data_IF_563878265763
#
_entry.id   IF_563878265763
#
_cell.length_a   1.000
_cell.length_b   1.000
_cell.length_c   1.000
_cell.angle_alpha   90.00
_cell.angle_beta   90.00
_cell.angle_gamma   90.00
#
_symmetry.space_group_name_H-M   'P 1'
#
loop_
_entity.id
_entity.type
_entity.pdbx_description
1 polymer ?
#
# COMPACT_ATOMS: atom_id res chain seq x y z
N UNK A 1 16.25 -1.12 20.45
CA UNK A 1 14.75 -1.65 19.12
C UNK A 1 15.75 -3.01 18.58
N UNK A 2 15.22 -3.71 18.71
CA UNK A 2 16.21 -5.23 17.77
C UNK A 2 15.46 -5.46 16.70
N UNK A 3 15.71 -6.09 15.48
CA UNK A 3 15.47 -6.21 14.24
C UNK A 3 14.24 -6.14 13.83
N UNK A 4 13.23 -6.93 14.93
CA UNK A 4 11.66 -7.21 14.69
C UNK A 4 11.12 -6.09 14.59
N UNK A 5 11.62 -4.76 15.66
CA UNK A 5 10.90 -3.24 15.18
C UNK A 5 11.12 -2.78 14.31
N UNK A 6 12.35 -2.77 13.87
CA UNK A 6 12.85 -2.32 12.62
C UNK A 6 12.39 -2.89 11.41
N UNK A 7 11.65 -4.46 11.25
CA UNK A 7 11.10 -4.80 10.11
C UNK A 7 9.66 -4.03 10.29
N UNK A 8 9.37 -4.10 11.55
CA UNK A 8 7.62 -3.57 11.47
C UNK A 8 7.81 -2.49 11.26
N UNK A 9 8.60 -1.49 11.66
CA UNK A 9 8.96 0.21 10.88
C UNK A 9 8.63 0.01 9.34
N UNK A 10 9.92 -0.40 8.90
CA UNK A 10 10.01 -1.19 7.61
C UNK A 10 8.73 -1.19 6.89
N UNK A 11 8.22 -2.26 7.20
CA UNK A 11 6.84 -2.51 6.79
C UNK A 11 5.72 -1.40 6.45
N UNK A 12 5.50 -0.70 7.94
CA UNK A 12 4.53 0.09 8.01
C UNK A 12 4.70 1.33 6.92
N UNK A 13 6.49 1.53 6.63
CA UNK A 13 6.55 2.77 6.12
C UNK A 13 6.35 2.74 4.44
N UNK A 14 6.61 0.96 3.78
CA UNK A 14 6.30 0.85 2.37
C UNK A 14 4.94 0.36 2.09
N UNK A 15 3.62 0.70 3.28
CA UNK A 15 2.57 0.75 3.24
C UNK A 15 2.29 2.26 3.00
N UNK A 16 2.62 2.94 3.66
CA UNK A 16 2.19 4.09 3.34
C UNK A 16 2.58 4.95 2.26
N UNK A 17 3.97 4.53 1.36
CA UNK A 17 4.60 4.53 0.13
C UNK A 17 3.62 4.20 -0.67
N UNK A 18 2.96 3.21 -0.82
CA UNK A 18 2.02 2.46 -1.83
C UNK A 18 0.80 2.82 -1.63
N UNK A 19 0.43 3.38 -0.83
CA UNK A 19 -0.63 3.75 -0.92
C UNK A 19 -0.88 5.40 -1.20
N UNK A 20 0.22 6.30 -0.53
CA UNK A 20 0.74 7.64 -1.65
C UNK A 20 0.45 7.48 -2.58
N UNK A 21 1.57 6.29 -3.87
CA UNK A 21 1.51 6.29 -4.97
C UNK A 21 0.25 6.09 -5.73
N UNK A 22 -0.61 5.29 -4.91
CA UNK A 22 -2.10 4.88 -5.42
C UNK A 22 -2.73 6.05 -5.30
N UNK A 23 -2.62 7.15 -4.27
CA UNK A 23 -3.40 8.43 -4.43
C UNK A 23 -3.08 9.29 -5.72
N UNK A 24 -1.62 9.14 -5.76
CA UNK A 24 -0.77 10.28 -6.68
C UNK A 24 -1.49 9.54 -7.90
N UNK A 25 -0.94 8.53 -8.42
CA UNK A 25 -1.78 8.13 -9.85
C UNK A 25 -3.27 8.26 -10.06
N UNK A 26 -4.49 8.15 -9.06
CA UNK A 26 -5.75 8.10 -8.93
C UNK A 26 -5.63 9.89 -9.54
N UNK A 27 -5.15 10.76 -8.57
CA UNK A 27 -5.23 12.61 -9.26
C UNK A 27 -4.73 12.27 -9.93
N UNK A 28 -3.65 11.83 -10.72
CA UNK A 28 -3.48 11.96 -12.13
C UNK A 28 -4.31 11.72 -13.39
N UNK A 29 -5.26 10.72 -12.50
CA UNK A 29 -6.30 10.27 -13.63
C UNK A 29 -7.18 11.35 -13.45
N UNK A 30 -7.59 12.17 -12.51
CA UNK A 30 -8.46 13.22 -12.54
C UNK A 30 -9.87 12.74 -11.05
N UNK A 31 -9.38 11.80 -10.71
CA UNK A 31 -9.79 11.22 -9.65
C UNK A 31 -9.43 11.92 -8.09
N UNK A 32 -10.65 12.87 -7.58
CA UNK A 32 -10.70 13.43 -6.40
C UNK A 32 -10.20 12.28 -5.13
N UNK A 33 -8.83 13.25 -4.88
CA UNK A 33 -8.57 12.06 -3.32
C UNK A 33 -8.46 13.18 -2.35
N UNK A 34 -8.57 12.73 -1.32
CA UNK A 34 -8.11 13.41 -0.09
C UNK A 34 -6.98 12.46 0.48
N UNK A 35 -5.74 13.64 1.50
CA UNK A 35 -4.42 12.96 1.45
C UNK A 35 -5.00 11.85 3.12
N UNK A 36 -5.60 12.00 3.66
CA UNK A 36 -5.88 10.74 4.98
C UNK A 36 -6.99 10.43 4.75
N UNK A 37 -8.20 10.56 4.05
CA UNK A 37 -9.33 9.67 4.60
C UNK A 37 -9.73 8.85 2.70
N UNK A 38 -10.58 7.92 2.65
CA UNK A 38 -10.98 7.43 1.47
C UNK A 38 -10.11 6.20 1.16
N UNK A 39 -8.98 5.44 1.59
CA UNK A 39 -8.74 4.38 1.71
C UNK A 39 -8.98 3.23 1.02
N UNK A 40 -9.76 2.98 1.57
CA UNK A 40 -11.17 2.02 0.76
C UNK A 40 -11.71 2.23 -0.47
N UNK A 41 -11.95 3.50 -0.87
CA UNK A 41 -12.89 3.87 -1.75
C UNK A 41 -11.68 4.29 -3.11
N UNK A 42 -10.83 4.92 -2.51
CA UNK A 42 -9.16 4.98 -3.58
C UNK A 42 -9.20 3.39 -3.92
N UNK A 43 -9.10 2.60 -3.38
CA UNK A 43 -8.53 1.35 -3.36
C UNK A 43 -9.23 0.39 -4.08
N UNK A 44 -10.73 0.47 -4.24
CA UNK A 44 -11.73 0.37 -5.38
C UNK A 44 -11.32 1.08 -6.84
N UNK A 45 -11.14 2.35 -6.97
CA UNK A 45 -10.88 3.03 -8.32
C UNK A 45 -9.65 2.86 -8.25
N UNK A 46 -8.70 2.68 -7.98
CA UNK A 46 -7.33 2.30 -8.39
C UNK A 46 -7.31 0.69 -8.93
N UNK A 47 -8.26 -0.27 -8.63
CA UNK A 47 -8.39 -1.73 -8.46
C UNK A 47 -9.35 -1.59 -10.01
N UNK A 48 -10.20 -0.51 -10.12
CA UNK A 48 -11.18 -0.35 -11.47
C UNK A 48 -10.09 0.33 -12.41
N UNK A 49 -9.44 1.09 -12.46
CA UNK A 49 -8.40 1.61 -13.06
C UNK A 49 -7.43 0.55 -13.65
N UNK A 50 -7.11 -0.54 -12.69
CA UNK A 50 -6.29 -1.09 -13.40
C UNK A 50 -6.85 -2.16 -14.30
N UNK A 51 -7.87 -2.24 -14.25
CA UNK A 51 -8.60 -3.20 -15.08
C UNK A 51 -8.76 -2.18 -16.21
N UNK A 52 -9.09 -0.87 -16.25
CA UNK A 52 -9.25 -0.41 -17.87
C UNK A 52 -7.98 0.24 -18.42
N UNK A 53 -7.02 -0.16 -17.59
CA UNK A 53 -6.02 0.81 -18.62
C UNK A 53 -5.33 0.22 -19.79
N UNK A 54 -5.28 0.53 -20.88
CA UNK A 54 -4.99 0.08 -22.28
C UNK A 54 -3.39 -0.23 -22.15
N UNK A 55 -2.15 0.17 -21.27
CA UNK A 55 -0.89 0.49 -21.55
C UNK A 55 -0.63 -0.69 -20.34
N UNK A 56 0.10 -1.90 -20.92
CA UNK A 56 1.15 -2.67 -20.65
C UNK A 56 1.92 -2.37 -19.29
N UNK A 57 2.70 -1.67 -19.57
CA UNK A 57 3.37 -1.16 -18.47
C UNK A 57 3.20 -0.27 -17.26
N UNK A 58 1.82 0.60 -17.80
CA UNK A 58 1.64 1.37 -16.70
C UNK A 58 0.79 0.24 -15.91
N UNK A 59 0.18 -0.34 -16.57
CA UNK A 59 -0.79 -1.97 -15.72
C UNK A 59 0.15 -2.74 -15.13
N UNK A 60 1.70 -2.61 -15.03
CA UNK A 60 2.18 -3.69 -14.35
C UNK A 60 2.98 -3.13 -13.27
N UNK A 61 2.85 -1.64 -13.06
CA UNK A 61 3.21 -0.66 -12.43
C UNK A 61 2.01 -0.74 -11.76
N UNK A 62 1.12 -0.41 -11.70
CA UNK A 62 -0.06 -0.21 -10.60
C UNK A 62 -0.08 -1.81 -10.27
N UNK A 63 0.20 -2.62 -10.58
CA UNK A 63 -0.13 -4.32 -9.93
C UNK A 63 1.15 -4.08 -9.22
N UNK A 64 2.20 -3.35 -9.15
CA UNK A 64 3.43 -3.65 -8.42
C UNK A 64 3.19 -2.87 -6.90
N UNK A 65 2.63 -1.52 -7.08
CA UNK A 65 2.13 -0.91 -6.17
C UNK A 65 1.04 -1.99 -5.15
N UNK A 66 -0.12 -2.19 -5.73
CA UNK A 66 -1.27 -2.74 -5.46
C UNK A 66 -0.62 -3.89 -4.42
N UNK A 67 0.49 -4.67 -5.25
CA UNK A 67 1.44 -5.90 -4.75
C UNK A 67 2.08 -5.64 -3.83
N UNK A 68 2.59 -4.83 -3.79
CA UNK A 68 3.56 -3.93 -2.43
C UNK A 68 2.99 -3.53 -1.25
N UNK A 69 1.94 -2.85 -1.38
CA UNK A 69 0.52 -2.37 -0.51
C UNK A 69 0.57 -3.43 0.34
N UNK A 70 0.00 -5.10 -0.53
CA UNK A 70 -0.63 -5.71 0.48
C UNK A 70 0.27 -6.69 1.30
N UNK A 71 1.82 -6.60 0.48
CA UNK A 71 2.76 -7.23 1.12
C UNK A 71 3.69 -6.48 2.14
N UNK A 72 3.18 -5.37 1.74
CA UNK A 72 3.90 -4.67 3.39
C UNK A 72 2.72 -4.62 4.90
N UNK A 73 1.68 -4.57 3.86
CA UNK A 73 0.27 -4.53 5.35
C UNK A 73 0.47 -5.91 5.97
N UNK A 74 0.73 -7.14 5.15
CA UNK A 74 0.68 -8.65 5.70
C UNK A 74 2.02 -8.48 6.45
N UNK A 75 3.17 -8.03 5.83
CA UNK A 75 4.58 -7.85 7.15
C UNK A 75 4.43 -6.87 8.31
N UNK A 76 3.48 -6.26 8.20
CA UNK A 76 2.92 -5.20 9.82
C UNK A 76 2.74 -5.67 10.70
N UNK A 77 1.52 -6.60 10.00
CA UNK A 77 0.80 -7.71 10.42
C UNK A 77 1.32 -8.56 11.34
N UNK A 78 1.89 -9.20 10.24
CA UNK A 78 2.90 -10.36 11.04
C UNK A 78 4.14 -9.51 11.92
N UNK A 79 5.02 -8.91 11.49
CA UNK A 79 5.74 -8.24 12.98
C UNK A 79 5.14 -8.24 13.67
N UNK A 80 4.43 -7.48 13.93
CA UNK A 80 3.48 -6.64 14.94
C UNK A 80 2.82 -8.23 15.84
N UNK A 81 2.49 -8.74 15.38
CA UNK A 81 2.68 -9.95 16.21
C UNK A 81 3.58 -10.76 16.84
N UNK A 82 4.54 -10.39 16.13
CA UNK A 82 5.57 -11.05 16.56
C UNK A 82 6.30 -10.12 18.18
N UNK A 83 6.54 -8.93 17.23
CA UNK A 83 6.63 -8.23 18.69
C UNK A 83 5.96 -7.97 20.14
N UNK A 84 4.54 -8.52 19.70
CA UNK A 84 3.83 -8.69 20.57
C UNK A 84 3.83 -9.84 21.48
N UNK A 85 4.21 -11.10 21.00
CA UNK A 85 4.55 -12.51 21.49
C UNK A 85 5.98 -12.24 21.85
N UNK A 86 7.24 -11.39 21.29
CA UNK A 86 7.90 -11.24 21.82
C UNK A 86 8.39 -10.88 23.27
N UNK A 87 7.23 -9.52 23.70
CA UNK A 87 7.15 -8.63 24.60
C UNK A 87 6.48 -9.56 25.82
N UNK A 88 5.50 -10.62 25.82
CA UNK A 88 4.82 -11.44 26.81
C UNK A 88 5.89 -12.01 27.10
#
# INVERSE_FOLDING_TARGET
>A
MGMLEFALIFSIVIALYNLQQMKMVLKEKGHTVDTFKGLLEDHRKFKDLLRSEPDEKRKIKYRQTLNGLYFSLLGAVLFGIMVMRARL
#
